data_IF_522145902210
#
_entry.id   IF_522145902210
#
_cell.length_a   1.000
_cell.length_b   1.000
_cell.length_c   1.000
_cell.angle_alpha   90.00
_cell.angle_beta   90.00
_cell.angle_gamma   90.00
#
_symmetry.space_group_name_H-M   'P 1'
#
loop_
_entity.id
_entity.type
_entity.pdbx_description
1 polymer ?
#
# COMPACT_ATOMS: atom_id res chain seq x y z
N UNK A 1 40.94 22.83 -73.30
CA UNK A 1 41.38 23.54 -74.51
C UNK A 1 40.19 23.72 -75.46
N UNK A 2 39.38 24.92 -76.07
CA UNK A 2 38.60 25.87 -76.90
C UNK A 2 37.55 24.74 -77.31
N UNK A 3 36.70 25.18 -76.79
CA UNK A 3 35.82 25.70 -77.63
C UNK A 3 34.00 25.46 -77.76
N UNK A 4 32.90 26.35 -78.14
CA UNK A 4 32.23 27.95 -78.70
C UNK A 4 31.18 27.86 -78.50
N UNK A 5 30.45 28.60 -77.58
CA UNK A 5 30.09 30.14 -77.83
C UNK A 5 28.29 30.38 -78.84
N UNK A 6 27.23 30.50 -78.02
CA UNK A 6 26.39 31.67 -78.14
C UNK A 6 25.16 31.21 -79.66
N UNK A 7 24.26 31.68 -79.65
CA UNK A 7 23.54 32.84 -79.35
C UNK A 7 22.34 32.65 -79.06
N UNK A 8 21.52 34.10 -78.43
CA UNK A 8 19.79 34.84 -78.84
C UNK A 8 18.43 34.04 -78.46
N UNK A 9 18.13 35.04 -77.39
CA UNK A 9 18.19 36.39 -77.63
C UNK A 9 17.61 37.25 -76.43
N UNK A 10 17.70 38.31 -75.99
CA UNK A 10 16.87 39.24 -74.96
C UNK A 10 16.14 40.63 -75.98
N UNK A 11 15.14 41.36 -75.28
CA UNK A 11 15.08 42.12 -74.25
C UNK A 11 13.74 42.11 -73.51
N UNK A 12 12.80 42.29 -72.93
CA UNK A 12 12.29 43.25 -72.27
C UNK A 12 13.07 44.33 -70.80
N UNK A 13 12.77 45.34 -70.19
CA UNK A 13 13.07 45.82 -69.21
C UNK A 13 11.46 46.53 -68.47
N UNK A 14 11.24 47.01 -67.73
CA UNK A 14 11.69 47.06 -65.86
C UNK A 14 10.37 47.64 -65.02
N UNK A 15 10.29 47.92 -63.64
CA UNK A 15 11.24 47.54 -62.69
C UNK A 15 11.31 47.36 -61.58
N UNK A 16 12.19 47.41 -60.31
CA UNK A 16 11.70 46.88 -59.45
C UNK A 16 11.26 47.44 -58.34
N UNK A 17 10.67 47.43 -57.54
CA UNK A 17 10.81 47.02 -55.69
C UNK A 17 9.93 46.34 -55.00
N UNK A 18 10.83 45.79 -53.89
CA UNK A 18 10.84 45.34 -52.60
C UNK A 18 9.42 45.41 -51.92
N UNK A 19 9.14 43.95 -51.11
CA UNK A 19 8.75 43.91 -49.81
C UNK A 19 8.73 42.24 -49.49
N UNK A 20 9.05 42.23 -48.12
CA UNK A 20 9.49 40.85 -47.45
C UNK A 20 7.86 40.24 -47.69
N UNK A 21 7.68 38.84 -47.52
CA UNK A 21 8.14 37.99 -47.09
C UNK A 21 8.26 37.68 -46.04
N UNK A 22 6.78 35.98 -46.16
CA UNK A 22 6.99 35.39 -45.35
C UNK A 22 6.18 33.96 -45.97
N UNK A 23 7.04 33.23 -45.53
CA UNK A 23 6.91 31.05 -45.60
C UNK A 23 5.71 31.14 -44.44
N UNK A 24 4.34 30.46 -45.08
CA UNK A 24 3.55 29.56 -44.51
C UNK A 24 4.42 28.14 -44.02
N UNK A 25 3.94 27.88 -42.83
CA UNK A 25 4.85 26.62 -42.40
C UNK A 25 3.19 25.49 -42.51
N UNK A 26 3.30 24.86 -43.16
CA UNK A 26 2.54 23.62 -43.06
C UNK A 26 2.72 22.98 -41.96
N UNK A 27 1.52 23.02 -41.27
CA UNK A 27 1.00 22.00 -39.95
C UNK A 27 1.51 20.63 -39.96
N UNK A 28 2.54 20.28 -39.80
CA UNK A 28 2.61 18.81 -39.64
C UNK A 28 2.11 18.41 -37.88
N UNK A 29 1.02 17.88 -37.81
CA UNK A 29 -0.18 17.39 -36.79
C UNK A 29 0.39 16.01 -36.08
N UNK A 30 1.70 16.33 -35.61
CA UNK A 30 2.32 15.27 -34.71
C UNK A 30 1.37 14.61 -33.71
N UNK A 31 1.18 13.67 -33.89
CA UNK A 31 0.14 12.40 -33.03
C UNK A 31 0.79 13.37 -31.37
N UNK A 32 0.28 14.05 -30.70
CA UNK A 32 1.09 14.56 -29.32
C UNK A 32 0.82 13.22 -28.11
N UNK A 33 1.71 12.58 -28.19
CA UNK A 33 1.82 11.43 -27.40
C UNK A 33 1.38 12.01 -25.78
N UNK A 34 0.19 11.39 -25.19
CA UNK A 34 -0.19 11.76 -23.78
C UNK A 34 0.95 11.14 -22.85
N UNK A 35 1.06 12.12 -21.86
CA UNK A 35 1.94 11.14 -20.89
C UNK A 35 0.99 9.64 -20.35
N UNK A 36 1.34 8.79 -19.79
CA UNK A 36 1.15 7.84 -19.68
C UNK A 36 -0.12 8.35 -18.49
N UNK A 37 -1.74 8.14 -18.52
CA UNK A 37 -3.00 8.98 -17.60
C UNK A 37 -2.52 7.71 -16.44
N UNK A 38 -2.01 8.16 -15.32
CA UNK A 38 -1.62 7.14 -14.24
C UNK A 38 -3.22 6.75 -13.77
N UNK A 39 -3.93 5.61 -13.77
CA UNK A 39 -4.48 5.11 -13.64
C UNK A 39 -4.53 4.82 -12.22
N UNK A 40 -5.24 5.74 -11.55
CA UNK A 40 -5.76 5.06 -10.13
C UNK A 40 -6.68 4.42 -9.18
N UNK A 41 -6.85 3.63 -9.13
CA UNK A 41 -8.53 2.98 -8.45
C UNK A 41 -8.87 2.72 -7.01
N UNK A 42 -9.99 3.18 -6.42
CA UNK A 42 -10.26 3.09 -5.40
C UNK A 42 -10.70 2.05 -4.40
N UNK A 43 -10.19 1.82 -3.57
CA UNK A 43 -10.66 0.47 -2.47
C UNK A 43 -11.49 0.93 -1.11
N UNK A 44 -11.70 -0.51 -0.54
CA UNK A 44 -11.91 -0.30 0.40
C UNK A 44 -11.10 -0.23 1.82
N UNK A 45 -11.19 1.06 2.53
CA UNK A 45 -10.76 1.38 3.38
C UNK A 45 -9.80 0.16 4.40
N UNK A 46 -10.92 -0.38 4.88
CA UNK A 46 -10.47 -1.79 5.87
C UNK A 46 -10.02 -2.93 5.66
N UNK A 47 -9.52 -2.42 4.07
CA UNK A 47 -8.44 -3.50 3.41
C UNK A 47 -7.02 -3.44 3.99
N UNK A 48 -6.44 -2.30 4.21
CA UNK A 48 -5.31 -1.88 5.34
C UNK A 48 -5.39 -1.96 6.61
N UNK A 49 -3.79 -2.68 6.91
CA UNK A 49 -3.95 -2.69 8.39
C UNK A 49 -2.47 -2.54 8.72
N UNK A 50 -1.64 -1.58 9.86
CA UNK A 50 0.01 -1.94 10.05
C UNK A 50 0.20 -3.27 11.01
N UNK A 51 1.59 -3.43 9.96
CA UNK A 51 1.96 -4.93 10.92
C UNK A 51 1.93 -5.18 12.21
N UNK A 52 0.85 -6.04 12.77
CA UNK A 52 0.32 -6.49 13.90
C UNK A 52 2.11 -6.84 15.08
N UNK A 53 2.39 -7.29 14.42
CA UNK A 53 3.94 -7.59 15.26
C UNK A 53 4.28 -6.63 16.14
N UNK A 54 4.40 -5.69 16.01
CA UNK A 54 4.92 -4.03 16.93
C UNK A 54 3.79 -3.55 18.19
N UNK A 55 3.05 -3.75 17.56
CA UNK A 55 1.74 -3.83 18.50
C UNK A 55 1.56 -5.17 19.58
N UNK A 56 2.19 -6.40 19.45
CA UNK A 56 1.94 -7.39 20.12
C UNK A 56 3.68 -7.36 20.95
N UNK A 57 4.58 -6.86 20.37
CA UNK A 57 5.48 -6.76 21.29
C UNK A 57 5.90 -5.15 22.38
N UNK A 58 4.76 -4.69 22.05
CA UNK A 58 4.73 -3.54 23.28
C UNK A 58 3.62 -3.96 24.38
N UNK A 59 2.76 -5.02 23.73
CA UNK A 59 1.86 -5.03 24.76
C UNK A 59 2.08 -6.90 25.55
N UNK A 60 3.36 -7.55 24.92
CA UNK A 60 4.28 -8.78 25.89
C UNK A 60 5.03 -7.83 26.86
N UNK A 61 5.75 -6.50 26.94
CA UNK A 61 6.84 -6.01 27.26
C UNK A 61 6.21 -5.39 28.48
N UNK A 62 4.70 -4.94 28.34
CA UNK A 62 3.86 -4.37 29.40
C UNK A 62 3.58 -4.91 31.04
N UNK A 63 4.31 -3.58 31.31
CA UNK A 63 4.53 -4.32 33.22
C UNK A 63 3.37 -4.55 33.99
N UNK A 64 2.56 -5.48 34.18
CA UNK A 64 1.53 -5.41 35.05
C UNK A 64 0.81 -4.41 36.29
N UNK A 65 2.24 -3.29 36.85
CA UNK A 65 1.57 -2.33 37.27
C UNK A 65 1.94 -1.02 36.67
N UNK A 66 1.95 -0.80 35.57
CA UNK A 66 2.30 0.36 35.28
C UNK A 66 0.89 0.97 34.29
N UNK A 67 0.48 2.18 34.65
CA UNK A 67 -0.85 2.47 33.88
C UNK A 67 -0.30 2.74 32.15
N UNK A 68 -1.06 2.31 31.73
CA UNK A 68 -1.22 2.47 29.85
C UNK A 68 -0.53 3.43 29.47
N UNK A 69 0.45 3.01 28.85
CA UNK A 69 1.54 4.25 27.60
C UNK A 69 0.99 4.82 26.94
N UNK A 70 0.66 6.06 26.67
CA UNK A 70 -0.30 7.05 25.90
C UNK A 70 0.10 6.91 24.27
N UNK A 71 1.38 6.27 24.13
CA UNK A 71 1.43 5.90 22.40
C UNK A 71 0.91 4.82 22.45
N UNK A 72 1.03 3.54 23.14
CA UNK A 72 0.14 2.42 23.11
C UNK A 72 -1.25 2.58 23.28
N UNK A 73 -1.75 2.88 24.08
CA UNK A 73 -3.16 3.66 23.88
C UNK A 73 -3.42 4.20 22.52
N UNK A 74 -3.03 4.69 21.81
CA UNK A 74 -3.20 5.49 20.86
C UNK A 74 -3.15 4.06 19.34
N UNK A 75 -1.98 3.47 19.15
CA UNK A 75 -2.03 2.33 18.73
C UNK A 75 -2.67 1.46 18.45
N UNK A 76 -3.56 1.28 19.90
CA UNK A 76 -4.98 0.41 20.03
C UNK A 76 -6.15 1.25 19.44
N UNK A 77 -6.19 2.55 19.24
CA UNK A 77 -7.44 3.36 18.57
C UNK A 77 -7.34 2.87 17.31
N UNK A 78 -5.74 3.19 17.29
CA UNK A 78 -5.30 2.98 15.32
C UNK A 78 -6.13 1.54 14.89
N UNK A 79 -5.55 0.65 15.64
CA UNK A 79 -6.07 -0.72 15.58
C UNK A 79 -7.32 -1.09 15.70
N UNK A 80 -8.07 -0.59 16.35
CA UNK A 80 -9.31 -0.77 17.30
C UNK A 80 -10.61 -1.58 16.29
N UNK A 81 -10.62 -1.25 14.93
CA UNK A 81 -11.71 -1.78 14.59
C UNK A 81 -10.99 -3.32 14.11
N UNK A 82 -9.55 -3.40 13.91
CA UNK A 82 -8.91 -4.75 13.75
C UNK A 82 -8.96 -5.76 15.12
N UNK A 83 -8.81 -5.23 16.40
CA UNK A 83 -9.39 -6.06 17.52
C UNK A 83 -10.26 -6.35 17.65
N UNK A 84 -11.37 -5.69 17.40
CA UNK A 84 -12.90 -5.54 17.49
C UNK A 84 -13.04 -6.90 16.68
N UNK A 85 -13.20 -7.13 15.39
CA UNK A 85 -13.29 -7.50 14.66
C UNK A 85 -12.25 -9.37 14.20
N UNK A 86 -11.26 -9.13 14.64
CA UNK A 86 -10.15 -9.95 14.50
C UNK A 86 -9.96 -10.54 13.06
N UNK A 87 -9.21 -11.74 13.07
CA UNK A 87 -9.31 -12.18 11.62
C UNK A 87 -10.34 -12.40 10.89
N UNK A 88 -11.51 -12.16 10.77
CA UNK A 88 -12.19 -11.34 10.02
C UNK A 88 -12.18 -10.69 8.95
N UNK A 89 -11.26 -9.33 9.22
CA UNK A 89 -10.94 -8.36 7.93
C UNK A 89 -9.98 -8.80 6.81
N UNK A 90 -9.14 -9.97 7.25
CA UNK A 90 -9.21 -10.80 6.20
C UNK A 90 -10.36 -11.45 5.45
N UNK A 91 -10.33 -10.43 3.94
CA UNK A 91 -11.65 -10.90 3.22
C UNK A 91 -11.18 -11.84 2.34
N UNK A 92 -12.66 -12.34 1.75
CA UNK A 92 -12.49 -13.16 0.38
C UNK A 92 -11.88 -12.69 -0.36
N UNK A 93 -11.85 -13.48 -2.02
CA UNK A 93 -11.68 -12.56 -3.22
C UNK A 93 -12.25 -11.70 -3.39
N UNK A 94 -12.18 -10.49 -3.92
CA UNK A 94 -12.82 -9.26 -4.48
C UNK A 94 -12.59 -8.84 -5.93
N UNK A 95 -13.81 -9.15 -6.91
CA UNK A 95 -13.49 -8.45 -8.26
C UNK A 95 -12.98 -7.00 -8.22
N UNK A 96 -13.38 -6.16 -7.33
CA UNK A 96 -13.28 -5.29 -7.64
C UNK A 96 -11.58 -4.79 -7.16
N UNK A 97 -11.48 -5.68 -5.92
CA UNK A 97 -10.12 -5.61 -5.39
C UNK A 97 -8.75 -6.20 -6.99
N UNK A 98 -9.71 -7.45 -7.25
CA UNK A 98 -8.83 -7.72 -8.01
C UNK A 98 -8.85 -6.87 -9.62
N UNK A 99 -9.47 -6.20 -9.86
CA UNK A 99 -9.63 -4.84 -10.90
C UNK A 99 -9.10 -3.94 -10.81
N UNK A 100 -8.83 -3.71 -9.50
CA UNK A 100 -7.62 -2.65 -8.91
C UNK A 100 -6.40 -2.86 -8.85
N UNK A 101 -6.20 -3.60 -9.38
CA UNK A 101 -4.60 -4.51 -9.32
C UNK A 101 -4.62 -4.19 -11.12
N UNK A 102 -5.10 -3.78 -12.01
CA UNK A 102 -5.16 -3.22 -13.18
C UNK A 102 -4.76 -1.93 -13.34
N UNK A 103 -4.74 -0.96 -12.63
CA UNK A 103 -4.53 0.06 -12.30
C UNK A 103 -2.60 -0.02 -11.82
N UNK A 104 -2.16 1.50 -12.43
CA UNK A 104 -0.91 1.79 -12.02
C UNK A 104 -0.92 1.99 -10.46
N UNK A 105 -2.05 2.54 -9.79
CA UNK A 105 -1.87 2.70 -8.38
C UNK A 105 -3.21 2.65 -7.85
N UNK A 106 -2.87 2.09 -6.52
CA UNK A 106 -4.67 1.58 -5.42
C UNK A 106 -4.27 3.13 -4.46
N UNK A 107 -5.37 3.50 -4.26
CA UNK A 107 -5.70 4.16 -3.11
C UNK A 107 -6.73 3.51 -2.09
N UNK A 108 -5.97 3.05 -0.67
CA UNK A 108 -7.01 2.64 0.21
C UNK A 108 -7.30 3.68 1.50
N UNK A 109 -7.92 4.33 1.64
CA UNK A 109 -8.34 5.03 2.37
C UNK A 109 -7.30 6.12 2.21
N UNK A 110 -6.19 6.61 3.37
CA UNK A 110 -5.23 7.32 3.28
C UNK A 110 -4.27 6.71 2.43
N UNK A 111 -3.84 5.51 2.53
CA UNK A 111 -2.72 4.71 1.78
C UNK A 111 -2.90 4.37 0.17
N UNK A 112 -1.81 4.63 -0.75
CA UNK A 112 -1.54 4.34 -1.87
C UNK A 112 -0.43 3.21 -2.05
N UNK A 113 -0.73 2.75 -2.68
CA UNK A 113 0.07 1.52 -3.31
C UNK A 113 0.48 1.63 -4.75
N UNK A 114 1.88 1.79 -5.11
CA UNK A 114 1.77 1.70 -6.75
C UNK A 114 2.37 0.45 -7.19
N UNK A 115 1.27 -0.02 -7.93
CA UNK A 115 1.24 -1.86 -8.58
C UNK A 115 2.40 -2.19 -9.31
N UNK A 116 3.19 -2.94 -8.80
CA UNK A 116 4.47 -3.50 -9.70
C UNK A 116 3.73 -4.82 -10.66
N UNK A 117 3.87 -5.12 -11.78
CA UNK A 117 3.69 -6.58 -12.54
C UNK A 117 3.85 -7.69 -11.68
N UNK A 118 5.32 -7.34 -11.28
CA UNK A 118 6.06 -8.42 -10.53
C UNK A 118 5.38 -9.23 -9.58
N UNK A 119 5.03 -8.33 -8.58
CA UNK A 119 4.20 -8.15 -7.45
C UNK A 119 2.65 -8.79 -7.32
N UNK A 120 2.14 -8.18 -8.24
CA UNK A 120 0.36 -8.48 -9.05
C UNK A 120 0.76 -10.18 -9.07
N UNK A 121 1.26 -10.45 -10.31
CA UNK A 121 1.65 -11.99 -10.67
C UNK A 121 1.02 -12.99 -9.21
N UNK A 122 2.22 -12.14 -8.47
CA UNK A 122 2.24 -13.36 -7.52
C UNK A 122 1.38 -12.99 -5.94
N UNK A 123 0.72 -11.75 -5.65
CA UNK A 123 -0.95 -11.86 -5.25
C UNK A 123 -1.75 -12.28 -5.46
N UNK A 124 -1.81 -12.77 -6.77
CA UNK A 124 -3.26 -13.29 -7.68
C UNK A 124 -3.00 -14.72 -7.27
N UNK A 125 -2.12 -15.67 -7.11
CA UNK A 125 -1.35 -17.03 -6.69
C UNK A 125 -1.81 -16.72 -5.42
N UNK A 126 -0.97 -15.86 -4.70
CA UNK A 126 -1.14 -16.08 -3.02
C UNK A 126 -2.75 -15.66 -2.39
N UNK A 127 -3.15 -14.89 -3.31
CA UNK A 127 -4.89 -14.62 -3.25
C UNK A 127 -5.79 -15.88 -3.40
N UNK A 128 -5.35 -16.62 -4.24
CA UNK A 128 -6.05 -17.98 -4.85
C UNK A 128 -5.59 -19.09 -3.89
N UNK A 129 -4.83 -18.99 -3.46
CA UNK A 129 -3.95 -20.16 -2.37
C UNK A 129 -4.50 -19.74 -0.93
N UNK A 130 -4.92 -18.86 -0.56
CA UNK A 130 -5.01 -18.69 0.55
C UNK A 130 -6.64 -18.18 0.59
N UNK A 131 -7.58 -18.06 -0.30
CA UNK A 131 -9.09 -17.67 -0.48
C UNK A 131 -9.01 -16.15 0.37
N UNK A 132 -7.84 -15.27 -0.12
CA UNK A 132 -7.45 -13.72 0.36
C UNK A 132 -7.83 -12.67 -0.52
N UNK A 133 -8.40 -11.85 -0.21
CA UNK A 133 -8.69 -10.42 -0.85
C UNK A 133 -7.07 -10.26 -1.41
N UNK A 134 -7.72 -9.76 -3.27
CA UNK A 134 -6.05 -9.78 -4.01
C UNK A 134 -5.41 -8.27 -3.89
N UNK A 135 -5.83 -7.28 -2.97
CA UNK A 135 -5.23 -6.26 -2.61
C UNK A 135 -4.70 -6.04 -1.26
N UNK A 136 -5.30 -7.40 -0.49
CA UNK A 136 -4.45 -7.21 0.62
C UNK A 136 -3.77 -8.49 0.61
N UNK A 137 -3.61 -9.36 -0.58
CA UNK A 137 -2.61 -10.36 -0.90
C UNK A 137 -1.51 -9.31 -1.23
N UNK A 138 -1.69 -8.62 -1.95
CA UNK A 138 -0.71 -7.79 -2.83
C UNK A 138 -0.15 -6.98 -1.75
N UNK A 139 -0.97 -6.45 -1.14
CA UNK A 139 -0.24 -5.91 0.75
C UNK A 139 1.24 -6.66 1.45
N UNK A 140 0.71 -7.99 1.65
CA UNK A 140 1.45 -9.31 2.18
C UNK A 140 2.97 -9.10 1.19
N UNK A 141 2.46 -9.62 -0.27
CA UNK A 141 3.71 -9.81 -1.39
C UNK A 141 4.97 -8.16 -1.31
N UNK A 142 4.15 -7.07 -0.89
CA UNK A 142 5.29 -5.93 -0.91
C UNK A 142 6.18 -5.94 -0.18
N UNK A 143 5.17 -5.86 1.45
CA UNK A 143 6.02 -5.57 2.53
C UNK A 143 6.70 -7.31 2.56
N UNK A 144 7.01 -8.17 2.39
CA UNK A 144 7.41 -9.18 2.19
C UNK A 144 8.86 -9.21 1.06
N UNK A 145 8.81 -8.06 0.28
CA UNK A 145 10.05 -8.20 -0.28
C UNK A 145 11.07 -7.46 -0.42
N UNK A 146 9.78 -6.31 0.50
CA UNK A 146 11.29 -4.68 1.07
C UNK A 146 12.10 -5.05 1.69
N UNK A 147 12.33 -6.60 2.28
CA UNK A 147 13.45 -7.15 3.50
C UNK A 147 14.19 -7.55 2.41
N UNK A 148 14.45 -8.05 1.55
CA UNK A 148 15.20 -9.15 0.58
C UNK A 148 15.82 -7.95 -0.33
N UNK A 149 16.89 -7.44 -0.50
CA UNK A 149 17.27 -6.62 -1.59
C UNK A 149 18.14 -7.63 -2.54
N UNK A 150 18.65 -8.81 -1.93
CA UNK A 150 19.51 -9.69 -2.68
C UNK A 150 18.63 -11.07 -2.68
N UNK A 151 19.00 -10.89 -4.65
CA UNK A 151 19.07 -12.42 -5.14
C UNK A 151 17.58 -12.49 -5.32
N UNK A 152 16.54 -11.59 -6.02
CA UNK A 152 15.44 -12.32 -6.70
C UNK A 152 14.83 -13.49 -7.62
N UNK A 153 16.12 -14.42 -7.61
CA UNK A 153 16.37 -15.38 -7.90
C UNK A 153 15.05 -16.70 -7.74
N UNK A 154 14.70 -16.95 -7.13
CA UNK A 154 13.34 -17.85 -6.88
C UNK A 154 12.01 -17.19 -6.22
N UNK A 155 10.98 -17.09 -7.25
CA UNK A 155 9.51 -16.71 -6.63
C UNK A 155 9.23 -17.55 -5.72
N UNK A 156 9.41 -18.95 -5.65
CA UNK A 156 8.82 -19.95 -4.92
C UNK A 156 9.32 -19.95 -3.28
N UNK A 157 10.62 -19.54 -2.60
CA UNK A 157 11.22 -19.15 -1.54
C UNK A 157 10.00 -18.23 -1.37
N UNK A 158 10.08 -17.10 -2.01
CA UNK A 158 9.25 -15.76 -1.71
C UNK A 158 7.37 -16.08 -1.60
N UNK A 159 7.00 -17.00 -2.33
CA UNK A 159 5.53 -17.15 -2.05
C UNK A 159 5.34 -18.10 -0.66
N UNK A 160 6.48 -19.27 -0.51
CA UNK A 160 6.13 -19.38 0.93
C UNK A 160 6.39 -18.59 1.94
N UNK A 161 7.40 -17.37 2.01
CA UNK A 161 7.31 -16.28 2.95
C UNK A 161 6.23 -15.33 3.28
N UNK A 162 5.66 -15.46 2.16
CA UNK A 162 4.13 -14.30 2.15
C UNK A 162 3.29 -15.35 2.93
N UNK A 163 2.93 -16.78 2.49
CA UNK A 163 1.70 -17.33 3.22
C UNK A 163 2.12 -17.73 4.75
N UNK A 164 3.61 -17.74 4.97
CA UNK A 164 3.92 -17.40 6.32
C UNK A 164 3.73 -16.00 6.66
N UNK A 165 3.83 -15.08 6.36
CA UNK A 165 3.69 -13.19 6.80
C UNK A 165 2.06 -13.50 7.51
N UNK A 166 1.38 -13.99 6.28
CA UNK A 166 -0.27 -14.17 6.87
C UNK A 166 -0.78 -14.93 7.86
N UNK A 167 0.02 -16.09 7.91
CA UNK A 167 -0.28 -16.77 9.67
C UNK A 167 0.56 -15.95 10.05
N UNK A 168 1.33 -15.30 10.58
CA UNK A 168 1.88 -14.58 11.39
C UNK A 168 1.13 -13.26 11.69
N UNK A 169 0.41 -12.66 10.69
CA UNK A 169 -0.37 -11.42 10.82
C UNK A 169 -1.64 -12.21 11.83
N UNK A 170 -2.28 -12.79 11.37
CA UNK A 170 -3.58 -13.39 11.65
C UNK A 170 -3.26 -13.99 13.79
N UNK A 171 -2.09 -15.02 13.54
CA UNK A 171 -1.50 -14.87 15.04
C UNK A 171 -1.37 -13.64 15.75
N UNK A 172 -0.81 -12.70 14.91
CA UNK A 172 -0.69 -11.31 16.14
C UNK A 172 -1.78 -10.71 16.11
N UNK A 173 -3.23 -10.72 15.62
CA UNK A 173 -4.13 -10.07 15.78
C UNK A 173 -4.73 -11.18 17.09
N UNK A 174 -4.71 -12.13 16.92
CA UNK A 174 -5.41 -13.00 17.94
C UNK A 174 -4.68 -12.98 19.17
N UNK A 175 -3.52 -12.27 19.47
CA UNK A 175 -2.61 -12.51 20.60
C UNK A 175 -2.64 -11.46 21.10
N UNK A 176 -2.47 -10.54 20.29
CA UNK A 176 -3.07 -9.15 21.12
C UNK A 176 -4.25 -9.08 21.92
N UNK A 177 -5.34 -9.59 21.22
CA UNK A 177 -6.37 -10.08 21.62
C UNK A 177 -6.76 -10.26 22.78
N UNK A 178 -5.70 -11.42 23.00
CA UNK A 178 -5.67 -12.35 24.14
C UNK A 178 -5.63 -11.28 25.32
N UNK A 179 -4.04 -10.84 24.79
CA UNK A 179 -3.60 -10.04 25.97
C UNK A 179 -3.92 -8.78 26.25
N UNK A 180 -4.80 -8.12 25.57
CA UNK A 180 -5.82 -7.07 25.98
C UNK A 180 -7.06 -7.80 26.88
N UNK A 181 -7.61 -8.95 26.45
CA UNK A 181 -8.66 -9.28 27.59
C UNK A 181 -7.86 -10.06 28.63
N UNK A 182 -6.49 -10.44 28.45
CA UNK A 182 -5.78 -10.78 29.98
C UNK A 182 -5.47 -9.53 31.08
N UNK A 183 -5.67 -8.73 30.70
CA UNK A 183 -5.10 -7.52 31.14
C UNK A 183 -6.47 -6.98 31.42
N UNK A 184 -7.28 -6.80 30.88
CA UNK A 184 -8.66 -6.15 31.12
C UNK A 184 -9.13 -7.41 32.72
N UNK A 185 -9.06 -8.91 32.39
CA UNK A 185 -9.52 -9.68 33.77
C UNK A 185 -8.71 -9.73 34.98
N UNK A 186 -7.11 -9.21 34.59
CA UNK A 186 -6.16 -8.86 35.86
C UNK A 186 -6.89 -7.83 36.29
N UNK A 187 -6.83 -6.52 36.04
CA UNK A 187 -7.93 -5.33 36.64
C UNK A 187 -9.21 -5.70 37.15
N UNK A 188 -9.94 -6.37 36.70
CA UNK A 188 -11.15 -6.80 37.62
C UNK A 188 -10.73 -7.32 38.91
N UNK A 189 -10.19 -8.45 38.50
CA UNK A 189 -9.04 -9.41 39.55
C UNK A 189 -8.52 -8.56 40.88
N UNK A 190 -7.88 -7.82 40.75
CA UNK A 190 -7.24 -6.76 41.27
C UNK A 190 -8.14 -6.00 41.87
N UNK A 191 -9.37 -5.25 41.14
CA UNK A 191 -10.33 -4.49 42.08
C UNK A 191 -11.29 -5.22 43.09
N UNK A 192 -11.59 -6.78 42.31
CA UNK A 192 -12.47 -7.01 43.37
C UNK A 192 -11.78 -7.62 44.54
N UNK A 193 -10.20 -7.89 44.45
CA UNK A 193 -9.61 -7.94 45.61
C UNK A 193 -9.47 -7.16 46.36
N UNK A 194 -9.03 -5.72 45.78
CA UNK A 194 -8.70 -4.60 46.77
C UNK A 194 -10.05 -4.39 47.24
N UNK A 195 -11.45 -4.17 46.79
CA UNK A 195 -12.35 -3.95 47.76
C UNK A 195 -12.69 -4.73 48.93
N UNK A 196 -12.70 -6.40 48.95
CA UNK A 196 -12.70 -7.02 49.34
C UNK A 196 -12.07 -7.40 50.72
N UNK A 197 -10.67 -6.68 49.87
CA UNK A 197 -9.85 -6.22 51.46
C UNK A 197 -9.93 -5.38 52.49
N UNK A 198 -10.41 -3.89 51.77
CA UNK A 198 -10.84 -2.80 51.87
C UNK A 198 -11.98 -2.78 53.26
N UNK A 199 -12.62 -3.82 53.12
CA UNK A 199 -13.67 -4.31 54.03
C UNK A 199 -12.96 -5.27 55.64
N UNK A 200 -11.70 -4.88 55.46
CA UNK A 200 -11.64 -5.65 56.76
C UNK A 200 -10.51 -5.18 57.60
N UNK A 201 -10.74 -4.09 57.94
CA UNK A 201 -9.86 -3.48 58.98
C UNK A 201 -10.81 -3.91 60.42
N UNK A 202 -9.99 -4.77 60.99
CA UNK A 202 -10.97 -5.00 62.80
C UNK A 202 -10.84 -3.31 63.07
N UNK A 203 -12.29 -3.09 63.63
CA UNK A 203 -12.73 -2.02 64.34
C UNK A 203 -12.40 -2.60 65.74
N UNK A 204 -11.56 -3.04 66.09
CA UNK A 204 -10.94 -2.77 67.46
C UNK A 204 -11.28 -1.74 68.87
N UNK A 205 -12.21 -2.34 69.53
CA UNK A 205 -12.50 -1.35 70.58
C UNK A 205 -12.63 -1.87 71.87
#
# INVERSE_FOLDING_TARGET
LISTKARANTPHTNPLKTSLGFLSPTIVVTPLIQPPMSTTKSVDASLWWAPFTDLLTELENLSPSSALPISLANKLKEHHLWLLNSVSLFKLPNQKSKEALDAQQVQIGSHRLTVQSKFKELALKISSSLCLDEVQSYILVERSCELDESDLVALEPLHLKVMIQYYIERQCVLKCTRHLLMLSCKFIFMLYFVSNCRGRLPLDF
#
